data_IF_641839154769
#
_entry.id   IF_641839154769
#
_cell.length_a   1.000
_cell.length_b   1.000
_cell.length_c   1.000
_cell.angle_alpha   90.00
_cell.angle_beta   90.00
_cell.angle_gamma   90.00
#
_symmetry.space_group_name_H-M   'P 1'
#
loop_
_entity.id
_entity.type
_entity.pdbx_description
1 polymer ?
#
# COMPACT_ATOMS: atom_id res chain seq x y z
N UNK A 1 -1.89 10.46 -19.90
CA UNK A 1 -2.42 9.29 -19.38
C UNK A 1 -1.12 8.23 -19.07
N UNK A 2 -0.95 8.03 -18.20
CA UNK A 2 0.18 6.79 -17.80
C UNK A 2 -0.20 5.78 -18.55
N UNK A 3 0.62 4.82 -19.13
CA UNK A 3 0.14 3.39 -19.47
C UNK A 3 -0.17 2.38 -18.32
N UNK A 4 -1.42 1.86 -18.20
CA UNK A 4 -1.77 0.98 -17.67
C UNK A 4 -0.60 -0.26 -17.51
N UNK A 5 -0.19 -0.53 -16.24
CA UNK A 5 0.65 -1.64 -15.92
C UNK A 5 -0.13 -2.98 -15.98
N UNK A 6 0.26 -4.10 -16.28
CA UNK A 6 -0.31 -5.29 -16.85
C UNK A 6 -0.06 -6.05 -15.92
N UNK A 7 -1.29 -6.66 -15.38
CA UNK A 7 -1.62 -7.69 -14.34
C UNK A 7 0.06 -8.77 -14.47
N UNK A 8 0.27 -9.39 -15.53
CA UNK A 8 1.35 -9.77 -15.32
C UNK A 8 3.27 -9.24 -14.61
N UNK A 9 3.29 -8.35 -14.77
CA UNK A 9 4.23 -7.06 -14.99
C UNK A 9 3.91 -6.82 -13.17
N UNK A 10 2.78 -6.34 -13.29
CA UNK A 10 2.49 -6.26 -11.40
C UNK A 10 2.36 -7.19 -10.83
N UNK A 11 1.94 -8.47 -10.79
CA UNK A 11 2.13 -9.31 -9.92
C UNK A 11 3.67 -9.74 -9.92
N UNK A 12 4.33 -9.16 -10.83
CA UNK A 12 5.83 -10.11 -10.75
C UNK A 12 6.65 -8.93 -9.43
N UNK A 13 6.05 -7.68 -10.01
CA UNK A 13 6.70 -6.52 -9.23
C UNK A 13 6.39 -6.98 -7.45
N UNK A 14 5.30 -7.30 -6.99
CA UNK A 14 4.65 -7.32 -6.01
C UNK A 14 5.39 -8.46 -4.81
N UNK A 15 5.82 -9.92 -5.86
CA UNK A 15 6.43 -11.13 -5.90
C UNK A 15 7.62 -10.97 -5.56
N UNK A 16 8.09 -9.91 -6.32
CA UNK A 16 9.72 -9.48 -6.21
C UNK A 16 9.86 -8.73 -4.79
N UNK A 17 8.88 -8.03 -4.47
CA UNK A 17 9.28 -7.02 -3.42
C UNK A 17 8.68 -8.35 -1.96
N UNK A 18 7.62 -8.62 -1.84
CA UNK A 18 7.19 -9.92 -1.05
C UNK A 18 8.62 -10.63 -0.62
N UNK A 19 9.25 -11.22 -1.55
CA UNK A 19 10.59 -11.85 -1.24
C UNK A 19 11.10 -11.18 -0.82
N UNK A 20 11.60 -10.34 -1.66
CA UNK A 20 12.81 -9.24 -1.10
C UNK A 20 12.36 -8.79 0.49
N UNK A 21 11.60 -8.68 1.20
CA UNK A 21 10.97 -8.37 2.50
C UNK A 21 11.35 -9.52 3.20
N UNK A 22 10.63 -10.83 2.74
CA UNK A 22 11.46 -12.16 3.73
C UNK A 22 12.75 -12.36 3.66
N UNK A 23 13.19 -12.00 2.73
CA UNK A 23 14.98 -12.73 2.80
C UNK A 23 15.28 -11.67 3.41
N UNK A 24 15.01 -10.18 3.62
CA UNK A 24 16.15 -9.18 4.58
C UNK A 24 15.88 -9.46 6.02
N UNK A 25 14.77 -10.54 6.58
CA UNK A 25 14.36 -10.58 8.00
C UNK A 25 15.00 -12.21 8.18
N UNK A 26 15.30 -13.12 7.54
CA UNK A 26 15.25 -14.64 7.30
C UNK A 26 17.37 -14.50 7.89
N UNK A 27 18.02 -13.70 8.65
CA UNK A 27 18.88 -14.00 8.98
C UNK A 27 18.65 -14.40 10.44
N UNK A 28 18.21 -15.18 11.15
CA UNK A 28 18.34 -15.76 12.64
C UNK A 28 17.51 -16.78 12.76
N UNK A 29 17.72 -18.07 12.55
CA UNK A 29 17.49 -19.26 13.11
C UNK A 29 16.02 -19.50 13.26
N UNK A 30 16.06 -20.97 12.73
CA UNK A 30 14.75 -21.94 13.09
C UNK A 30 13.68 -22.31 12.33
N UNK A 31 14.33 -24.09 11.79
CA UNK A 31 13.13 -24.83 10.41
C UNK A 31 12.38 -24.59 10.86
N UNK A 32 11.28 -23.61 10.37
CA UNK A 32 10.02 -23.29 10.10
C UNK A 32 9.50 -22.83 8.99
N UNK A 33 8.38 -22.83 7.96
CA UNK A 33 8.66 -21.98 6.38
C UNK A 33 6.95 -21.32 7.14
N UNK A 34 6.37 -21.20 8.35
CA UNK A 34 5.31 -20.50 8.70
C UNK A 34 5.52 -18.84 8.77
N UNK A 35 4.69 -18.36 7.75
CA UNK A 35 4.29 -17.13 8.19
C UNK A 35 4.59 -15.90 9.08
N UNK A 36 6.06 -15.57 8.84
CA UNK A 36 6.68 -14.77 9.21
C UNK A 36 5.73 -13.30 9.48
N UNK A 37 5.30 -13.09 10.56
CA UNK A 37 4.16 -12.15 11.12
C UNK A 37 4.60 -10.80 10.12
N UNK A 38 4.07 -10.42 9.18
CA UNK A 38 4.84 -9.07 8.47
C UNK A 38 4.13 -8.25 9.34
N UNK A 39 3.19 -8.09 10.54
CA UNK A 39 2.99 -7.68 11.70
C UNK A 39 3.93 -7.19 12.73
N UNK A 40 5.09 -8.96 12.74
CA UNK A 40 6.18 -8.59 13.58
C UNK A 40 7.43 -7.96 12.97
N UNK A 41 7.51 -7.70 11.69
CA UNK A 41 8.03 -7.59 10.71
C UNK A 41 8.23 -5.93 10.66
N UNK A 42 7.12 -5.40 10.67
CA UNK A 42 6.05 -3.83 10.68
C UNK A 42 6.38 -3.33 11.73
N UNK A 43 7.27 -3.68 12.91
CA UNK A 43 7.29 -2.86 14.07
C UNK A 43 8.63 -1.93 14.17
N UNK A 44 9.20 -2.02 13.55
CA UNK A 44 10.61 -1.12 12.88
C UNK A 44 10.89 -0.69 11.71
N UNK A 45 9.72 -0.09 10.83
CA UNK A 45 9.69 0.75 9.45
C UNK A 45 10.72 1.79 9.48
N UNK A 46 11.74 2.01 9.57
CA UNK A 46 12.39 2.97 8.76
C UNK A 46 13.27 2.16 7.16
N UNK A 47 12.95 2.15 6.40
CA UNK A 47 14.44 2.38 5.11
C UNK A 47 14.69 0.97 4.41
N UNK A 48 13.58 0.01 4.75
CA UNK A 48 13.94 -1.89 4.28
C UNK A 48 13.69 -1.69 2.45
N UNK A 49 13.19 -0.71 2.09
CA UNK A 49 13.13 -0.35 0.58
C UNK A 49 13.89 -0.29 0.01
N UNK A 50 14.98 0.52 0.57
CA UNK A 50 16.21 1.02 0.16
C UNK A 50 17.05 0.08 -0.66
N UNK A 51 16.74 -1.28 0.09
CA UNK A 51 17.54 -2.17 -0.65
C UNK A 51 17.13 -3.11 -1.74
N UNK A 52 15.91 -2.77 -2.12
CA UNK A 52 15.27 -3.18 -3.46
C UNK A 52 15.27 -1.92 -4.21
N UNK A 53 15.43 -3.23 -5.68
CA UNK A 53 15.38 -1.79 -6.95
C UNK A 53 14.45 -1.12 -6.68
N UNK A 54 14.39 0.15 -7.03
CA UNK A 54 13.29 1.54 -6.81
C UNK A 54 12.38 1.50 -7.91
N UNK A 55 12.75 0.80 -9.21
CA UNK A 55 11.99 0.45 -10.01
C UNK A 55 10.86 -0.42 -9.43
N UNK A 56 10.78 -1.71 -9.08
CA UNK A 56 10.65 -2.87 -8.17
C UNK A 56 9.47 -2.42 -7.35
N UNK A 57 9.59 -1.43 -6.63
CA UNK A 57 9.20 -0.76 -5.79
C UNK A 57 8.16 0.22 -6.47
N UNK A 58 8.01 1.04 -7.20
CA UNK A 58 7.35 1.86 -8.17
C UNK A 58 6.35 1.40 -9.17
N UNK A 59 6.71 0.05 -9.36
CA UNK A 59 5.94 -0.77 -10.09
C UNK A 59 4.75 -1.21 -9.32
N UNK A 60 5.29 -2.16 -8.00
CA UNK A 60 4.70 -2.78 -7.12
C UNK A 60 3.73 -1.48 -6.54
N UNK A 61 4.00 -0.38 -5.96
CA UNK A 61 3.10 0.56 -5.67
C UNK A 61 2.33 0.75 -6.88
N UNK A 62 2.61 1.24 -8.16
CA UNK A 62 1.34 1.98 -9.07
C UNK A 62 0.90 1.20 -9.15
N UNK A 63 1.19 -0.28 -9.40
CA UNK A 63 0.26 -1.64 -10.57
C UNK A 63 -1.44 -1.45 -8.52
N UNK A 64 -0.70 -1.35 -7.68
CA UNK A 64 -1.22 -1.82 -6.31
C UNK A 64 -2.72 -0.70 -6.31
N UNK A 65 -2.23 0.86 -6.49
CA UNK A 65 -3.17 1.91 -6.87
C UNK A 65 -3.78 1.61 -7.81
N UNK A 66 -3.74 1.09 -8.88
CA UNK A 66 -4.20 1.07 -9.95
C UNK A 66 -5.61 -0.06 -9.83
N UNK A 67 -4.86 -1.05 -8.93
CA UNK A 67 -5.59 -2.20 -8.72
C UNK A 67 -7.06 -1.34 -7.39
N UNK A 68 -6.51 -0.36 -6.09
CA UNK A 68 -7.20 0.07 -5.87
C UNK A 68 -8.65 0.74 -6.23
N UNK A 69 -8.00 2.09 -7.17
CA UNK A 69 -8.72 2.70 -8.04
C UNK A 69 -9.62 2.21 -9.31
N UNK A 70 -9.11 0.39 -9.44
CA UNK A 70 -10.11 -0.20 -10.34
C UNK A 70 -11.42 -0.98 -9.42
N UNK A 71 -10.66 -1.00 -7.92
CA UNK A 71 -12.01 -1.93 -7.18
C UNK A 71 -12.94 -0.98 -6.29
N UNK A 72 -12.62 0.17 -6.53
CA UNK A 72 -13.12 1.08 -5.82
C UNK A 72 -13.46 2.71 -6.76
N UNK A 73 -14.03 2.91 -7.85
CA UNK A 73 -13.41 4.31 -8.40
C UNK A 73 -14.61 5.55 -7.69
N UNK A 74 -13.54 6.41 -8.32
CA UNK A 74 -14.39 7.86 -7.71
C UNK A 74 -13.31 8.54 -7.29
N UNK A 75 -13.66 9.93 -6.89
CA UNK A 75 -13.06 11.00 -6.70
C UNK A 75 -13.07 11.82 -5.26
N UNK A 76 -13.95 11.04 -4.09
CA UNK A 76 -14.03 11.08 -2.89
C UNK A 76 -12.89 11.25 -1.95
N UNK A 77 -11.84 10.01 -2.11
CA UNK A 77 -11.05 10.22 -0.95
C UNK A 77 -9.67 9.84 -2.39
N UNK A 78 -8.49 10.65 -1.72
CA UNK A 78 -7.04 11.07 -2.30
C UNK A 78 -6.44 9.99 -1.51
N UNK A 79 -6.00 8.97 -2.11
CA UNK A 79 -4.79 7.79 -1.54
C UNK A 79 -3.26 8.33 -1.85
N UNK A 80 -2.34 8.82 -1.36
CA UNK A 80 -1.15 9.14 -1.68
C UNK A 80 0.45 8.35 -1.42
N UNK A 81 0.80 7.79 -1.72
CA UNK A 81 2.09 6.87 -1.70
C UNK A 81 3.18 7.80 -2.69
N UNK A 82 3.99 8.55 -2.23
CA UNK A 82 5.09 9.71 -2.18
C UNK A 82 6.38 8.38 -2.18
N UNK A 83 7.06 8.83 -3.15
CA UNK A 83 7.35 9.64 -4.41
C UNK A 83 6.48 8.82 -5.33
N UNK A 84 5.71 7.44 -5.58
CA UNK A 84 5.62 6.80 -6.92
C UNK A 84 4.06 7.55 -7.26
N UNK A 85 3.06 7.36 -6.49
CA UNK A 85 2.11 7.90 -7.27
C UNK A 85 0.62 8.27 -6.18
N UNK A 86 -0.46 8.42 -6.82
CA UNK A 86 -1.38 9.19 -6.08
C UNK A 86 -2.47 8.71 -6.82
N UNK A 87 -3.83 7.92 -5.91
CA UNK A 87 -5.32 8.08 -6.72
C UNK A 87 -6.38 8.28 -6.37
N UNK A 88 -7.24 8.63 -6.85
CA UNK A 88 -8.53 8.80 -6.00
C UNK A 88 -9.67 7.62 -6.40
N UNK A 89 -10.21 7.67 -4.99
CA UNK A 89 -11.09 6.37 -5.10
C UNK A 89 -12.93 6.91 -4.77
N UNK A 90 -13.62 5.76 -4.27
CA UNK A 90 -14.82 6.02 -3.57
C UNK A 90 -15.75 7.05 -4.58
N UNK A 91 -17.51 6.95 -4.50
CA UNK A 91 -18.02 7.50 -5.48
C UNK A 91 -18.12 8.57 -4.08
N UNK A 92 -18.45 10.17 -4.63
CA UNK A 92 -18.65 10.93 -3.78
C UNK A 92 -18.94 12.40 -4.25
N UNK A 93 -20.13 12.97 -3.95
CA UNK A 93 -20.61 14.45 -4.50
C UNK A 93 -19.05 15.63 -5.10
N UNK A 94 -19.15 15.66 -6.11
CA UNK A 94 -18.41 17.07 -6.71
C UNK A 94 -18.37 17.84 -5.45
N UNK A 95 -17.03 18.78 -4.97
CA UNK A 95 -16.62 19.78 -4.29
C UNK A 95 -18.16 20.82 -4.32
N UNK A 96 -19.15 20.57 -3.68
CA UNK A 96 -19.49 22.25 -3.23
C UNK A 96 -19.01 22.44 -2.57
N UNK A 97 -18.38 23.86 -2.78
CA UNK A 97 -17.65 24.90 -2.31
C UNK A 97 -17.26 24.30 -0.88
N UNK A 98 -16.61 24.10 -0.29
CA UNK A 98 -16.49 23.86 0.95
C UNK A 98 -15.63 22.63 1.76
N UNK A 99 -15.73 21.42 0.81
CA UNK A 99 -14.96 20.26 2.31
C UNK A 99 -14.14 19.70 0.84
N UNK A 100 -12.35 19.66 1.43
CA UNK A 100 -11.78 19.19 0.79
C UNK A 100 -11.86 17.61 0.47
N UNK A 101 -11.39 16.75 -0.67
CA UNK A 101 -11.35 15.38 -0.38
C UNK A 101 -10.74 14.75 0.77
N UNK A 102 -11.25 13.77 1.18
CA UNK A 102 -10.46 12.83 2.10
C UNK A 102 -9.38 12.81 1.88
N UNK A 103 -7.98 12.66 2.31
CA UNK A 103 -7.03 12.13 2.43
C UNK A 103 -6.13 11.70 2.95
N UNK A 104 -5.28 10.23 2.23
CA UNK A 104 -4.69 9.16 2.99
C UNK A 104 -3.79 9.20 2.36
N UNK A 105 -2.32 9.42 3.64
CA UNK A 105 -0.75 9.27 3.33
C UNK A 105 -0.08 8.50 3.15
N UNK A 106 0.73 7.73 2.85
CA UNK A 106 1.53 7.09 3.86
C UNK A 106 3.06 6.35 2.62
N UNK A 107 4.02 6.09 3.33
CA UNK A 107 5.01 5.24 2.80
C UNK A 107 4.87 4.30 1.91
N UNK A 108 5.62 3.98 0.90
CA UNK A 108 5.53 2.70 0.16
C UNK A 108 6.00 1.76 0.72
N UNK A 109 6.62 1.52 2.12
CA UNK A 109 6.52 0.13 2.40
C UNK A 109 5.11 0.03 3.44
N UNK A 110 4.60 1.06 3.96
CA UNK A 110 3.05 0.75 4.44
C UNK A 110 2.40 0.53 3.65
N UNK A 111 2.48 1.36 2.44
CA UNK A 111 0.84 1.13 1.39
C UNK A 111 1.32 -0.66 1.09
N UNK A 112 2.28 -1.16 0.97
CA UNK A 112 2.61 -2.34 0.09
C UNK A 112 1.93 -3.12 0.87
N UNK A 113 2.73 -3.22 2.39
CA UNK A 113 2.34 -4.13 3.30
C UNK A 113 0.84 -4.17 3.32
N UNK A 114 0.15 -3.13 3.42
CA UNK A 114 -1.35 -3.07 3.56
C UNK A 114 -2.08 -3.76 2.29
N UNK A 115 -1.90 -3.62 1.06
CA UNK A 115 -2.02 -4.11 -0.02
C UNK A 115 -1.96 -5.49 -0.51
N UNK A 116 -0.98 -6.20 0.31
CA UNK A 116 -0.60 -7.79 0.33
C UNK A 116 -0.95 -8.22 1.67
N UNK A 117 -1.62 -7.43 2.64
CA UNK A 117 -2.42 -7.97 4.04
C UNK A 117 -1.03 -8.21 4.84
N UNK A 118 -0.10 -7.91 4.67
CA UNK A 118 1.10 -8.27 6.01
C UNK A 118 0.80 -7.35 7.05
N UNK A 119 0.13 -5.90 6.52
CA UNK A 119 -0.28 -4.94 7.91
C UNK A 119 -1.77 -4.60 7.63
N UNK A 120 -2.40 -5.15 9.04
CA UNK A 120 -3.95 -4.40 8.98
C UNK A 120 -3.93 -2.84 8.89
N UNK A 121 -5.19 -2.13 8.26
CA UNK A 121 -5.43 -0.80 8.26
C UNK A 121 -5.66 -0.32 9.77
N UNK A 122 -5.97 -1.47 10.58
CA UNK A 122 -6.57 -1.00 12.22
C UNK A 122 -5.30 -0.58 12.69
N UNK A 123 -4.19 -1.40 12.35
CA UNK A 123 -3.21 -1.89 12.96
C UNK A 123 -1.93 -0.13 12.76
N UNK A 124 -2.45 -0.46 11.96
CA UNK A 124 -1.05 1.10 10.73
C UNK A 124 -2.01 2.39 11.10
N UNK A 125 -3.14 2.55 11.48
CA UNK A 125 -3.83 3.83 11.91
C UNK A 125 -3.01 3.94 13.86
N UNK A 126 -3.52 2.77 14.06
CA UNK A 126 -3.26 2.99 15.67
C UNK A 126 -1.84 3.40 16.15
N UNK A 127 -0.91 2.28 14.90
CA UNK A 127 0.64 2.94 14.88
C UNK A 127 1.03 4.65 14.51
N UNK A 128 -0.18 5.46 13.96
CA UNK A 128 0.64 6.66 13.25
C UNK A 128 1.36 6.02 12.56
N UNK A 129 1.37 5.38 11.28
CA UNK A 129 2.13 4.86 10.26
C UNK A 129 1.02 5.65 8.62
N UNK A 130 0.28 6.13 9.11
CA UNK A 130 -0.58 6.15 7.87
C UNK A 130 -1.69 7.58 8.44
N UNK A 131 -0.82 8.72 7.74
CA UNK A 131 -2.15 10.18 7.92
C UNK A 131 -3.40 10.38 6.90
N UNK A 132 -4.08 9.98 7.80
CA UNK A 132 -5.65 9.79 7.59
C UNK A 132 -6.45 11.43 7.83
N UNK A 133 -6.83 11.69 6.74
CA UNK A 133 -7.93 13.13 7.07
C UNK A 133 -8.89 13.22 6.29
N UNK A 134 -9.92 13.79 6.82
CA UNK A 134 -11.63 13.67 6.58
C UNK A 134 -12.22 12.61 6.99
N UNK A 135 -13.49 12.41 7.46
CA UNK A 135 -14.68 11.60 7.46
C UNK A 135 -14.61 10.22 6.81
N UNK A 136 -14.06 10.04 5.67
CA UNK A 136 -14.27 9.03 4.60
C UNK A 136 -13.03 8.09 4.86
N UNK A 137 -11.61 8.84 5.05
CA UNK A 137 -10.44 8.50 5.34
C UNK A 137 -9.88 7.02 5.79
N UNK A 138 -10.98 6.43 5.32
CA UNK A 138 -10.77 4.61 5.87
C UNK A 138 -10.52 3.70 4.58
N UNK A 139 -9.68 2.49 4.16
CA UNK A 139 -9.58 1.96 3.09
C UNK A 139 -9.81 0.30 3.83
N UNK A 140 -10.16 0.23 5.19
CA UNK A 140 -10.37 -0.98 6.02
C UNK A 140 -10.98 -2.04 4.95
N UNK A 141 -11.97 -1.56 4.46
CA UNK A 141 -12.71 -2.50 3.39
C UNK A 141 -12.20 -3.14 2.37
N UNK A 142 -11.51 -2.38 1.68
CA UNK A 142 -10.55 -2.12 0.61
C UNK A 142 -9.80 -3.12 0.60
N UNK A 143 -9.18 -3.39 1.89
CA UNK A 143 -7.86 -4.02 2.08
C UNK A 143 -8.00 -5.68 2.85
N UNK A 144 -7.28 -6.35 2.52
CA UNK A 144 -6.25 -6.86 1.27
C UNK A 144 -6.80 -6.62 -0.35
N UNK A 145 -5.92 -6.08 -0.84
CA UNK A 145 -6.20 -6.35 -2.54
C UNK A 145 -6.40 -7.13 -3.15
N UNK A 146 -7.09 -7.73 -4.02
CA UNK A 146 -6.76 -8.67 -5.04
C UNK A 146 -5.70 -8.22 -6.05
N UNK A 147 -4.70 -9.17 -5.79
CA UNK A 147 -3.24 -9.08 -6.53
C UNK A 147 -2.85 -10.00 -7.70
#
# INVERSE_FOLDING_TARGET
MAKKISSAAGRAAVSAWVSAVCAAHGGGVGDSPALVSLTELTGHLPDFTREIPRDTVATAVRFTLQRLEAAAPGQAVEVRVPPFGAVQILPGTTHRRGTPPAVIEMSPEVWLALAVGGLTWSKAISQGLVAASGNRADLGALLPLQI
#
